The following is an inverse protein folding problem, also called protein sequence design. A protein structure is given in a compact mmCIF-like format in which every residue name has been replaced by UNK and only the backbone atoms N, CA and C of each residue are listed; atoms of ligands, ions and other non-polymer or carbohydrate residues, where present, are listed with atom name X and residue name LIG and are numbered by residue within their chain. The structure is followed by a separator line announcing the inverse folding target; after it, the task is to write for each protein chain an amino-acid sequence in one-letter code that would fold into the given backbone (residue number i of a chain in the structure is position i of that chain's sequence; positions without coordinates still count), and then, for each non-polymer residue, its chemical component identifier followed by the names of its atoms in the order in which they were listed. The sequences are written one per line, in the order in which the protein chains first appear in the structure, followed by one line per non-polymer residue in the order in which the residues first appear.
data_IF_061388097928
#
_entry.id   IF_061388097928
#
_cell.length_a   1.000
_cell.length_b   1.000
_cell.length_c   1.000
_cell.angle_alpha   90.00
_cell.angle_beta   90.00
_cell.angle_gamma   90.00
#
_symmetry.space_group_name_H-M   'P 1'
#
loop_
_entity.id
_entity.type
_entity.pdbx_description
1 polymer ?
#
# COMPACT_ATOMS: atom_id res chain seq x y z
N UNK A 1 17.18 -8.64 18.22
CA UNK A 1 17.00 -7.84 17.44
C UNK A 1 16.16 -8.06 16.46
N UNK A 2 14.62 -7.62 16.77
CA UNK A 2 13.21 -8.17 15.69
C UNK A 2 14.42 -7.93 13.94
N UNK A 3 14.36 -8.79 13.27
CA UNK A 3 14.68 -8.84 12.13
C UNK A 3 13.93 -9.19 11.48
N UNK A 4 12.69 -9.25 12.12
CA UNK A 4 11.07 -9.91 11.23
C UNK A 4 10.93 -8.44 9.84
N UNK A 5 10.37 -8.74 9.25
CA UNK A 5 9.51 -7.54 8.78
C UNK A 5 8.37 -7.34 9.11
N UNK A 6 8.15 -5.82 9.02
CA UNK A 6 6.86 -5.26 9.59
C UNK A 6 5.89 -5.81 9.05
N UNK A 7 4.57 -6.24 10.33
CA UNK A 7 3.23 -6.97 10.26
C UNK A 7 2.93 -7.34 8.86
N UNK A 8 2.93 -5.85 8.36
CA UNK A 8 1.79 -5.45 6.92
C UNK A 8 2.85 -5.66 5.68
N UNK A 9 4.03 -6.30 5.90
CA UNK A 9 5.11 -6.44 4.69
C UNK A 9 5.06 -8.32 4.75
N UNK A 10 4.51 -8.62 5.76
CA UNK A 10 4.28 -9.90 5.87
C UNK A 10 2.94 -10.62 5.20
N UNK A 11 1.74 -9.40 5.71
CA UNK A 11 0.55 -9.91 4.74
C UNK A 11 0.79 -9.47 3.73
N UNK A 12 1.21 -7.91 3.11
CA UNK A 12 1.48 -8.33 1.75
C UNK A 12 2.27 -8.93 0.60
N UNK A 13 2.73 -10.20 1.78
CA UNK A 13 3.79 -10.94 0.69
C UNK A 13 2.93 -12.29 0.61
N UNK A 14 1.94 -12.49 0.62
CA UNK A 14 0.58 -13.33 0.70
C UNK A 14 0.15 -13.11 -0.71
N UNK A 15 0.24 -11.53 -1.44
CA UNK A 15 -0.57 -11.30 -2.54
C UNK A 15 1.13 -11.74 -3.50
N UNK A 16 -0.04 -12.17 -4.51
CA UNK A 16 1.43 -12.12 -6.03
C UNK A 16 0.62 -10.98 -6.63
N UNK A 17 2.52 -10.20 -6.16
CA UNK A 17 2.47 -8.84 -7.02
C UNK A 17 2.68 -9.65 -8.69
N UNK A 18 3.19 -10.07 -9.10
CA UNK A 18 3.22 -10.42 -10.72
C UNK A 18 1.59 -10.46 -11.09
N UNK A 19 0.91 -11.62 -10.98
CA UNK A 19 -0.51 -11.50 -11.03
C UNK A 19 -1.32 -10.17 -11.22
N UNK A 20 -1.10 -9.53 -9.85
CA UNK A 20 -1.72 -7.75 -9.97
C UNK A 20 -1.04 -6.79 -11.18
N UNK A 21 0.50 -7.12 -11.57
CA UNK A 21 1.00 -6.36 -12.07
C UNK A 21 0.66 -6.77 -13.65
N UNK A 22 0.29 -7.60 -13.79
CA UNK A 22 -0.27 -8.58 -15.51
C UNK A 22 -1.60 -7.21 -15.11
N UNK A 23 -2.73 -7.32 -14.48
CA UNK A 23 -4.34 -7.47 -14.58
C UNK A 23 -3.67 -5.63 -14.71
N UNK A 24 -3.00 -5.08 -13.92
CA UNK A 24 -2.88 -3.35 -14.02
C UNK A 24 -1.78 -3.12 -15.52
N UNK A 25 -1.18 -3.75 -16.17
CA UNK A 25 -0.80 -3.60 -17.45
C UNK A 25 -1.66 -4.04 -18.47
N UNK A 26 -3.16 -4.94 -18.24
CA UNK A 26 -3.73 -4.71 -19.04
C UNK A 26 -5.20 -4.29 -19.12
N UNK A 27 -5.20 -3.32 -18.08
CA UNK A 27 -5.74 -2.22 -17.78
C UNK A 27 -4.95 -0.42 -17.90
N UNK A 28 -4.04 -0.63 -17.96
CA UNK A 28 -3.59 0.48 -18.36
C UNK A 28 -3.46 1.15 -17.00
N UNK A 29 -3.67 0.91 -15.62
CA UNK A 29 -4.20 0.61 -14.23
C UNK A 29 -3.04 1.94 -13.98
N UNK A 30 -1.79 1.94 -14.20
CA UNK A 30 -0.68 2.81 -14.47
C UNK A 30 -0.43 3.64 -14.85
N UNK A 31 -1.24 4.36 -16.20
CA UNK A 31 -0.75 5.29 -17.25
C UNK A 31 -1.19 6.57 -16.72
N UNK A 32 -0.06 6.95 -16.93
CA UNK A 32 0.03 8.57 -16.46
C UNK A 32 0.13 8.62 -14.24
N UNK A 33 0.49 7.50 -14.06
CA UNK A 33 0.58 7.75 -12.38
C UNK A 33 2.61 8.02 -12.43
N UNK A 34 2.77 8.95 -11.59
CA UNK A 34 4.01 9.54 -11.17
C UNK A 34 4.82 8.98 -9.92
N UNK A 35 3.86 8.83 -8.98
CA UNK A 35 4.15 8.43 -8.15
C UNK A 35 3.59 7.34 -7.28
N UNK A 36 2.32 7.05 -7.23
CA UNK A 36 1.18 6.57 -6.38
C UNK A 36 0.77 5.45 -7.25
N UNK A 37 1.50 4.10 -7.42
CA UNK A 37 0.88 3.04 -8.37
C UNK A 37 0.24 2.46 -8.11
N UNK A 38 -1.15 1.50 -8.52
CA UNK A 38 -1.91 1.21 -7.72
C UNK A 38 -1.43 -0.09 -7.24
N UNK A 39 -0.52 -0.61 -7.02
CA UNK A 39 0.09 -1.80 -6.20
C UNK A 39 0.03 -0.71 -5.01
N UNK A 40 0.91 0.77 -4.63
CA UNK A 40 1.02 1.39 -3.22
C UNK A 40 -0.70 1.74 -2.79
N UNK A 41 -1.83 2.05 -3.87
CA UNK A 41 -2.99 1.90 -3.81
C UNK A 41 -3.86 1.03 -3.08
N UNK A 42 -3.43 -0.12 -3.37
CA UNK A 42 -3.72 -1.16 -2.84
C UNK A 42 -3.20 -1.32 -1.44
N UNK A 43 -2.56 -1.19 -1.30
CA UNK A 43 -0.86 -1.30 0.02
C UNK A 43 -2.26 -0.73 1.25
N UNK A 44 -2.18 0.96 0.67
CA UNK A 44 -3.10 1.97 1.36
C UNK A 44 -4.19 1.39 1.54
N UNK A 45 -5.30 1.26 0.84
CA UNK A 45 -6.50 0.62 1.18
C UNK A 45 -6.47 -0.63 2.39
N UNK A 46 -5.54 -1.89 1.91
CA UNK A 46 -5.70 -2.42 2.99
C UNK A 46 -5.38 -2.41 4.29
N UNK A 47 -4.17 -1.79 4.46
CA UNK A 47 -3.59 -0.88 5.68
C UNK A 47 -4.33 -0.28 5.89
N UNK A 48 -5.79 0.40 5.59
CA UNK A 48 -6.96 1.58 6.00
C UNK A 48 -7.93 0.78 6.89
N UNK A 49 -8.48 -0.83 6.09
CA UNK A 49 -9.26 -1.73 6.50
C UNK A 49 -8.80 -2.60 7.91
N UNK A 50 -7.03 -2.88 7.79
CA UNK A 50 -6.54 -2.81 9.41
C UNK A 50 -6.68 -2.32 10.31
N UNK A 51 -6.30 -1.40 10.04
CA UNK A 51 -6.40 0.07 11.13
C UNK A 51 -7.86 0.67 11.32
N UNK A 52 -9.19 -0.08 10.68
CA UNK A 52 -10.64 -0.57 11.00
C UNK A 52 -10.85 1.92 11.21
N UNK A 53 -10.33 2.57 9.67
CA UNK A 53 -10.45 4.07 9.56
C UNK A 53 -11.38 3.80 8.55
N UNK A 54 -12.51 3.89 8.38
CA UNK A 54 -13.76 4.06 7.97
C UNK A 54 -13.61 5.06 6.64
N UNK A 55 -12.36 5.93 6.77
CA UNK A 55 -12.11 6.73 5.11
C UNK A 55 -11.05 6.88 4.90
N UNK A 56 -10.39 7.40 3.76
CA UNK A 56 -9.31 7.67 2.93
C UNK A 56 -8.65 8.88 3.61
N UNK A 57 -8.93 9.82 4.36
CA UNK A 57 -8.88 11.20 4.97
C UNK A 57 -8.49 10.62 6.30
N UNK A 58 -8.36 9.92 7.17
CA UNK A 58 -7.54 9.17 8.50
C UNK A 58 -6.79 8.58 8.25
N UNK A 59 -6.85 7.99 7.09
CA UNK A 59 -5.62 7.21 6.38
C UNK A 59 -4.10 8.06 5.85
N UNK A 60 -4.83 9.05 5.44
CA UNK A 60 -3.72 9.98 5.09
C UNK A 60 -3.21 10.93 6.19
N UNK A 61 -4.11 11.11 7.27
CA UNK A 61 -3.45 11.97 8.78
C UNK A 61 -2.74 11.01 9.09
N UNK A 62 -2.80 10.10 9.44
CA UNK A 62 -1.76 9.38 10.16
C UNK A 62 -0.63 8.14 9.22
N UNK A 63 -0.16 8.60 7.95
CA UNK A 63 0.56 8.77 7.05
C UNK A 63 1.33 10.02 6.99
N UNK A 64 0.75 11.25 6.92
CA UNK A 64 1.09 12.41 7.69
C UNK A 64 1.72 12.65 8.50
N UNK A 65 1.44 12.05 9.70
CA UNK A 65 1.59 12.28 11.42
C UNK A 65 3.20 11.33 10.92
N UNK A 66 3.00 10.33 10.36
CA UNK A 66 4.39 9.43 10.64
C UNK A 66 5.67 9.71 9.33
N UNK A 67 5.39 11.14 8.75
CA UNK A 67 6.07 11.45 7.19
C UNK A 67 7.62 11.31 8.09
N UNK A 68 7.95 11.94 9.05
CA UNK A 68 9.13 11.89 9.94
C UNK A 68 10.03 10.70 9.76
N UNK A 69 9.34 9.60 9.48
CA UNK A 69 10.29 8.06 9.49
C UNK A 69 10.11 7.88 8.12
N UNK A 70 10.41 8.03 7.10
CA UNK A 70 10.26 8.36 5.38
C UNK A 70 11.66 8.39 5.35
N UNK A 71 12.33 7.07 5.56
CA UNK A 71 14.27 6.92 5.52
C UNK A 71 14.76 7.74 6.56
#
# INVERSE_FOLDING_TARGET
MFKDKYVFAQLTSFLDRSKFNRIVAKYQGDKYVKSFTCWNQLLAMMFGQLCNREGLRDLIVALQAHQEKWY
#
